data_IF_755791092213
#
_entry.id   IF_755791092213
#
_cell.length_a   1.000
_cell.length_b   1.000
_cell.length_c   1.000
_cell.angle_alpha   90.00
_cell.angle_beta   90.00
_cell.angle_gamma   90.00
#
_symmetry.space_group_name_H-M   'P 1'
#
loop_
_entity.id
_entity.type
_entity.pdbx_description
1 polymer ?
#
# COMPACT_ATOMS: atom_id res chain seq x y z
N UNK A 1 19.05 19.06 1.59
CA UNK A 1 18.38 17.80 1.06
C UNK A 1 18.30 17.15 2.37
N UNK A 2 16.93 16.29 1.64
CA UNK A 2 16.40 15.60 2.88
C UNK A 2 16.63 13.77 2.27
N UNK A 3 16.67 13.21 3.41
CA UNK A 3 17.35 11.94 3.24
C UNK A 3 15.66 10.63 3.60
N UNK A 4 14.81 10.14 2.56
CA UNK A 4 13.91 9.29 3.18
C UNK A 4 14.38 7.37 2.58
N UNK A 5 13.84 7.22 3.26
CA UNK A 5 13.67 5.59 3.30
C UNK A 5 11.91 5.22 2.61
N UNK A 6 11.85 4.83 1.33
CA UNK A 6 10.55 5.08 0.81
C UNK A 6 10.19 3.39 1.42
N UNK A 7 10.91 2.68 1.87
CA UNK A 7 10.60 1.64 2.59
C UNK A 7 10.12 0.81 3.63
N UNK A 8 10.68 2.21 3.91
CA UNK A 8 10.31 1.81 6.33
C UNK A 8 11.63 0.45 6.31
N UNK A 9 10.81 0.12 7.28
CA UNK A 9 11.22 -1.17 7.72
C UNK A 9 10.79 -2.84 6.96
N UNK A 10 10.22 -2.34 6.00
CA UNK A 10 9.40 -3.81 4.92
C UNK A 10 11.62 -4.32 5.34
N UNK A 11 12.20 -3.71 4.69
CA UNK A 11 13.39 -4.85 4.34
C UNK A 11 13.87 -5.54 5.02
N UNK A 12 13.65 -5.58 6.53
CA UNK A 12 13.80 -6.12 7.72
C UNK A 12 13.24 -7.42 7.44
N UNK A 13 11.58 -7.52 6.87
CA UNK A 13 10.75 -8.72 7.12
C UNK A 13 10.76 -9.53 5.27
N UNK A 14 10.85 -8.60 4.73
CA UNK A 14 10.67 -8.85 3.18
C UNK A 14 12.12 -8.72 2.41
N UNK A 15 12.18 -9.62 0.89
CA UNK A 15 13.23 -9.10 0.30
C UNK A 15 13.00 -7.88 -0.33
N UNK A 16 13.74 -7.60 -1.48
CA UNK A 16 13.59 -5.93 -2.06
C UNK A 16 12.56 -6.50 -3.05
N UNK A 17 12.96 -6.99 -3.82
CA UNK A 17 11.77 -7.72 -5.03
C UNK A 17 10.14 -7.34 -4.53
N UNK A 18 9.67 -8.36 -3.59
CA UNK A 18 8.06 -7.97 -2.54
C UNK A 18 8.18 -6.72 -2.15
N UNK A 19 8.96 -5.71 -1.62
CA UNK A 19 8.76 -3.93 -1.34
C UNK A 19 8.87 -3.19 -2.50
N UNK A 20 9.24 -3.71 -3.27
CA UNK A 20 8.92 -3.04 -4.84
C UNK A 20 7.71 -3.46 -5.55
N UNK A 21 7.31 -4.29 -5.12
CA UNK A 21 5.94 -5.13 -6.15
C UNK A 21 4.93 -3.87 -5.28
N UNK A 22 4.98 -4.41 -3.74
CA UNK A 22 3.93 -3.67 -2.68
C UNK A 22 3.97 -1.83 -3.11
N UNK A 23 5.29 -1.61 -3.04
CA UNK A 23 5.11 0.15 -3.40
C UNK A 23 4.33 0.56 -4.51
N UNK A 24 4.59 -0.03 -5.94
CA UNK A 24 4.09 0.17 -6.90
C UNK A 24 2.41 -0.17 -7.07
N UNK A 25 2.54 -1.25 -6.31
CA UNK A 25 1.14 -1.40 -6.29
C UNK A 25 0.63 -0.56 -5.47
N UNK A 26 0.77 0.25 -4.46
CA UNK A 26 0.14 1.30 -3.47
C UNK A 26 0.07 2.39 -4.48
N UNK A 27 1.63 2.65 -5.23
CA UNK A 27 1.52 4.00 -5.94
C UNK A 27 0.03 4.23 -7.12
N UNK A 28 0.34 3.07 -7.33
CA UNK A 28 -0.74 2.68 -8.82
C UNK A 28 -2.22 2.89 -8.46
N UNK A 29 -2.31 2.36 -7.37
CA UNK A 29 -3.87 2.74 -6.23
C UNK A 29 -4.15 4.01 -6.40
N UNK A 30 -3.03 4.58 -5.24
CA UNK A 30 -2.81 6.36 -5.16
C UNK A 30 -3.94 7.26 -6.45
N UNK A 31 -2.63 6.88 -7.63
CA UNK A 31 -2.96 7.39 -8.67
C UNK A 31 -4.52 7.24 -9.47
N UNK A 32 -5.07 6.00 -9.40
CA UNK A 32 -6.40 5.56 -9.81
C UNK A 32 -7.84 6.19 -9.03
N UNK A 33 -7.43 5.73 -7.65
CA UNK A 33 -8.69 6.12 -6.63
C UNK A 33 -7.82 6.58 -5.45
N UNK A 34 -7.58 7.67 -5.39
CA UNK A 34 -6.81 8.17 -3.60
C UNK A 34 -7.95 8.29 -2.62
N UNK A 35 -9.32 8.07 -2.73
CA UNK A 35 -9.92 7.80 -1.68
C UNK A 35 -10.27 6.56 -1.42
N UNK A 36 -10.26 5.83 -2.21
CA UNK A 36 -10.58 4.56 -1.70
C UNK A 36 -9.36 3.78 -1.04
N UNK A 37 -8.43 4.06 -1.96
CA UNK A 37 -6.81 3.44 -1.50
C UNK A 37 -6.54 4.25 0.23
N UNK A 38 -6.60 5.34 0.46
CA UNK A 38 -6.96 5.63 1.69
C UNK A 38 -7.08 4.92 2.53
N UNK A 39 -8.67 4.52 2.44
CA UNK A 39 -9.95 3.51 3.26
C UNK A 39 -8.92 2.14 3.33
N UNK A 40 -8.96 1.57 2.42
CA UNK A 40 -7.73 0.38 2.55
C UNK A 40 -6.58 0.45 3.47
N UNK A 41 -5.99 1.13 3.10
CA UNK A 41 -4.20 1.75 3.73
C UNK A 41 -4.42 2.08 5.13
N UNK A 42 -5.67 2.34 5.86
CA UNK A 42 -6.10 2.74 6.81
C UNK A 42 -7.58 2.04 7.60
N UNK A 43 -7.40 0.88 7.55
CA UNK A 43 -8.73 -0.13 7.99
C UNK A 43 -9.32 0.13 9.59
N UNK A 44 -7.76 0.31 10.34
CA UNK A 44 -8.13 0.34 11.75
C UNK A 44 -7.35 1.63 12.63
N UNK A 45 -8.68 2.62 13.50
CA UNK A 45 -8.01 3.58 13.81
C UNK A 45 -6.83 3.70 14.45
N UNK A 46 -6.53 2.02 14.57
CA UNK A 46 -4.82 2.21 15.66
C UNK A 46 -3.55 1.89 14.74
N UNK A 47 -3.85 2.10 13.20
CA UNK A 47 -2.58 2.14 12.65
C UNK A 47 -2.53 3.60 12.78
N UNK A 48 -1.14 3.84 13.72
CA UNK A 48 -0.64 5.20 13.68
C UNK A 48 0.65 4.89 12.69
N UNK A 49 0.82 6.12 11.88
CA UNK A 49 1.76 6.10 11.29
C UNK A 49 3.20 6.68 12.18
N UNK A 50 4.65 6.03 12.49
CA UNK A 50 5.62 6.38 13.35
C UNK A 50 6.50 7.40 12.66
N UNK A 51 6.83 8.42 13.37
CA UNK A 51 7.17 9.74 13.28
C UNK A 51 8.14 9.73 11.88
N UNK A 52 9.01 8.65 11.80
CA UNK A 52 9.97 8.34 10.60
C UNK A 52 9.20 7.40 9.60
N UNK A 53 8.29 7.16 9.23
CA UNK A 53 7.54 6.15 8.53
C UNK A 53 6.87 6.69 7.82
N UNK A 54 6.76 6.41 5.73
CA UNK A 54 6.00 6.72 5.33
C UNK A 54 4.21 6.38 5.43
N UNK A 55 4.80 4.96 5.54
CA UNK A 55 3.60 4.23 5.22
C UNK A 55 3.39 3.38 7.13
N UNK A 56 2.01 3.39 7.10
CA UNK A 56 0.93 2.88 8.52
C UNK A 56 1.69 1.65 8.42
N UNK A 57 2.17 1.41 10.34
CA UNK A 57 2.94 -0.04 10.14
C UNK A 57 1.42 -1.28 10.14
N UNK A 58 0.98 -1.85 8.84
CA UNK A 58 0.32 -2.90 9.01
C UNK A 58 1.75 -4.35 8.57
N UNK A 59 0.21 -5.21 9.56
CA UNK A 59 0.99 -6.78 9.29
C UNK A 59 1.21 -7.02 8.47
N UNK A 60 1.93 -8.23 7.90
CA UNK A 60 1.84 -9.01 6.23
C UNK A 60 0.73 -9.42 6.46
N UNK A 61 -0.43 -9.89 6.76
CA UNK A 61 -1.57 -10.21 6.45
C UNK A 61 -2.07 -9.14 5.84
N UNK A 62 -2.14 -7.86 6.60
CA UNK A 62 -3.30 -6.57 6.48
C UNK A 62 -2.59 -6.21 5.44
N UNK A 63 -0.92 -6.55 4.47
CA UNK A 63 -0.80 -6.03 3.34
C UNK A 63 -0.79 -7.13 2.42
N UNK A 64 -0.99 -8.65 2.49
CA UNK A 64 -1.54 -9.02 1.46
C UNK A 64 -3.14 -9.13 1.46
N UNK A 65 -4.55 -8.61 2.39
CA UNK A 65 -5.32 -7.68 1.94
C UNK A 65 -5.67 -6.68 0.95
N UNK A 66 -4.60 -5.56 1.45
CA UNK A 66 -4.45 -4.51 1.20
C UNK A 66 -4.36 -4.86 -0.53
N UNK A 67 -2.97 -5.42 -1.05
CA UNK A 67 -2.70 -5.93 -1.95
C UNK A 67 -3.71 -6.75 -2.93
N UNK A 68 -4.87 -7.52 -2.75
CA UNK A 68 -5.69 -8.13 -2.88
C UNK A 68 -6.93 -7.14 -3.35
N UNK A 69 -7.27 -6.17 -2.28
CA UNK A 69 -8.00 -4.99 -2.59
C UNK A 69 -7.64 -4.07 -3.54
N UNK A 70 -6.60 -3.82 -3.92
CA UNK A 70 -6.01 -2.35 -4.51
C UNK A 70 -6.21 -3.81 -6.24
N UNK A 71 -5.56 -4.68 -6.21
CA UNK A 71 -6.16 -5.37 -7.65
C UNK A 71 -7.39 -5.70 -7.84
N UNK A 72 -8.33 -5.50 -6.69
CA UNK A 72 -9.68 -6.00 -7.14
C UNK A 72 -10.55 -4.71 -7.92
N UNK A 73 -9.96 -3.33 -6.62
CA UNK A 73 -10.24 -2.26 -7.48
C UNK A 73 -9.64 -1.83 -9.30
N UNK A 74 -9.18 -2.26 -9.12
CA UNK A 74 -8.23 -2.17 -10.68
C UNK A 74 -9.27 -3.35 -11.91
N UNK A 75 -9.11 -4.27 -11.67
CA UNK A 75 -10.59 -5.80 -12.35
C UNK A 75 -11.82 -5.27 -12.31
N UNK A 76 -12.37 -4.62 -11.28
CA UNK A 76 -13.73 -4.03 -11.82
C UNK A 76 -13.29 -2.62 -12.42
N UNK A 77 -12.69 -1.73 -13.38
CA UNK A 77 -12.69 -0.81 -14.11
C UNK A 77 -12.60 -1.85 -15.46
N UNK A 78 -11.53 -2.63 -15.53
CA UNK A 78 -12.03 -3.89 -16.87
C UNK A 78 -13.35 -4.25 -17.12
N UNK A 79 -14.13 -4.01 -16.11
CA UNK A 79 -15.41 -5.15 -16.39
C UNK A 79 -16.27 -4.12 -16.28
N UNK A 80 -16.32 -2.31 -16.60
CA UNK A 80 -16.65 -1.31 -17.40
C UNK A 80 -17.00 -0.72 -18.14
N UNK A 81 -16.07 -1.69 -19.72
CA UNK A 81 -16.21 -1.02 -20.34
C UNK A 81 -16.42 -2.05 -21.19
N UNK A 82 -17.81 -2.40 -21.25
CA UNK A 82 -18.53 -2.94 -23.09
C UNK A 82 -19.73 -2.23 -22.67
#
# INVERSE_FOLDING_TARGET
MLLFNIYDDWLKTIPSYTAFSRLILILRALHVNQDRTKVILRPDKTAVTKDHHIWPSLTDEQWQKTSFWVWRLRLRRCSGSR
#
